data_IF_130194614517
#
_entry.id   IF_130194614517
#
_cell.length_a   1.000
_cell.length_b   1.000
_cell.length_c   1.000
_cell.angle_alpha   90.00
_cell.angle_beta   90.00
_cell.angle_gamma   90.00
#
_symmetry.space_group_name_H-M   'P 1'
#
loop_
_entity.id
_entity.type
_entity.pdbx_description
1 polymer ?
#
# COMPACT_ATOMS: atom_id res chain seq x y z
N UNK A 1 47.45 -65.75 57.24
CA UNK A 1 47.24 -65.42 55.78
C UNK A 1 45.96 -64.55 55.11
N UNK A 2 46.13 -63.51 55.63
CA UNK A 2 45.04 -62.28 54.41
C UNK A 2 45.85 -62.32 52.88
N UNK A 3 45.34 -62.29 52.22
CA UNK A 3 45.46 -62.07 50.81
C UNK A 3 44.35 -60.92 50.48
N UNK A 4 45.42 -59.71 50.56
CA UNK A 4 45.04 -58.07 50.27
C UNK A 4 44.57 -58.38 49.06
N UNK A 5 43.13 -58.74 48.61
CA UNK A 5 42.31 -58.09 47.39
C UNK A 5 42.54 -56.35 47.16
N UNK A 6 43.72 -55.69 46.60
CA UNK A 6 43.92 -54.69 45.84
C UNK A 6 42.80 -54.90 44.64
N UNK A 7 42.00 -54.85 44.67
CA UNK A 7 40.97 -54.79 42.93
C UNK A 7 41.52 -53.17 43.12
N UNK A 8 42.53 -53.17 41.83
CA UNK A 8 42.85 -52.31 40.67
C UNK A 8 41.57 -52.02 40.04
N UNK A 9 41.01 -50.78 41.09
CA UNK A 9 39.88 -50.14 39.68
C UNK A 9 41.10 -48.97 38.95
N UNK A 10 41.01 -49.65 37.61
CA UNK A 10 41.76 -48.84 36.62
C UNK A 10 40.67 -48.11 36.54
N UNK A 11 40.67 -46.84 36.61
CA UNK A 11 40.00 -45.52 36.30
C UNK A 11 40.21 -45.53 34.70
N UNK A 12 39.27 -45.91 33.89
CA UNK A 12 39.41 -45.54 32.80
C UNK A 12 39.83 -44.26 32.63
N UNK A 13 41.01 -43.94 31.96
CA UNK A 13 41.12 -42.56 31.47
C UNK A 13 40.16 -42.44 30.08
N UNK A 14 39.28 -42.06 30.50
CA UNK A 14 38.50 -40.61 29.73
C UNK A 14 39.59 -39.95 28.96
N UNK A 15 39.98 -40.54 28.31
CA UNK A 15 40.90 -39.89 27.03
C UNK A 15 40.33 -38.51 26.71
N UNK A 16 40.76 -37.77 27.18
CA UNK A 16 40.36 -36.09 26.76
C UNK A 16 39.93 -36.09 25.12
N UNK A 17 38.59 -36.12 25.17
CA UNK A 17 38.38 -36.28 23.78
C UNK A 17 38.53 -34.97 23.23
N UNK A 18 39.98 -35.11 22.56
CA UNK A 18 40.08 -33.57 21.63
C UNK A 18 38.82 -33.44 20.63
N UNK A 19 39.03 -31.80 20.45
CA UNK A 19 37.11 -31.91 19.53
C UNK A 19 37.99 -32.07 18.16
N UNK A 20 37.70 -33.42 17.88
CA UNK A 20 37.21 -33.66 16.63
C UNK A 20 35.89 -33.45 16.15
N UNK A 21 35.59 -31.99 16.00
CA UNK A 21 34.79 -31.18 15.35
C UNK A 21 35.46 -29.71 14.68
N UNK A 22 36.68 -29.97 14.71
CA UNK A 22 37.11 -28.20 13.77
C UNK A 22 36.27 -27.54 12.55
N UNK A 23 36.30 -29.31 11.98
CA UNK A 23 35.59 -28.81 10.74
C UNK A 23 34.14 -29.05 10.59
N UNK A 24 33.40 -29.77 12.06
CA UNK A 24 31.75 -29.74 12.00
C UNK A 24 31.46 -28.46 12.38
N UNK A 25 32.51 -27.72 13.30
CA UNK A 25 31.98 -26.48 13.53
C UNK A 25 32.02 -25.26 12.91
N UNK A 26 33.31 -25.15 12.04
CA UNK A 26 33.42 -24.01 10.94
C UNK A 26 32.35 -24.41 10.06
N UNK A 27 31.80 -25.85 9.73
CA UNK A 27 30.71 -25.91 8.63
C UNK A 27 29.48 -25.16 9.23
N UNK A 28 29.03 -25.51 10.84
CA UNK A 28 28.02 -24.87 11.13
C UNK A 28 28.26 -23.22 11.17
N UNK A 29 29.16 -22.66 11.62
CA UNK A 29 29.71 -21.11 11.44
C UNK A 29 29.24 -20.29 10.21
N UNK A 30 30.10 -21.05 9.15
CA UNK A 30 29.35 -20.87 8.02
C UNK A 30 27.95 -20.94 7.55
N UNK A 31 27.91 -21.94 7.83
CA UNK A 31 26.18 -21.96 7.28
C UNK A 31 24.93 -21.14 7.95
N UNK A 32 26.09 -20.78 9.14
CA UNK A 32 25.67 -19.44 10.07
C UNK A 32 25.15 -18.40 9.46
N UNK A 33 26.70 -18.20 9.56
CA UNK A 33 27.11 -16.60 8.39
C UNK A 33 26.54 -16.38 7.20
N UNK A 34 26.17 -17.75 6.55
CA UNK A 34 25.17 -17.23 5.19
C UNK A 34 24.11 -17.35 5.58
N UNK A 35 23.56 -18.28 6.48
CA UNK A 35 21.98 -17.64 6.70
C UNK A 35 22.00 -16.53 7.07
N UNK A 36 22.48 -15.62 8.19
CA UNK A 36 23.22 -14.22 8.43
C UNK A 36 22.64 -13.40 7.31
N UNK A 37 24.03 -13.58 6.08
CA UNK A 37 23.63 -12.86 5.05
C UNK A 37 22.95 -12.88 3.80
N UNK A 38 22.03 -14.13 3.95
CA UNK A 38 20.69 -14.25 3.38
C UNK A 38 19.60 -13.58 4.44
N UNK A 39 19.16 -13.66 5.51
CA UNK A 39 18.64 -12.98 5.96
C UNK A 39 18.99 -11.23 5.99
N UNK A 40 20.13 -10.78 6.05
CA UNK A 40 20.36 -9.91 6.05
C UNK A 40 19.87 -8.98 4.28
N UNK A 41 19.99 -9.82 3.69
CA UNK A 41 19.41 -8.87 1.54
C UNK A 41 18.12 -8.86 1.96
N UNK A 42 17.61 -9.97 2.21
CA UNK A 42 15.93 -10.29 2.38
C UNK A 42 15.36 -9.25 3.46
N UNK A 43 16.19 -8.50 4.24
CA UNK A 43 15.37 -7.85 5.12
C UNK A 43 16.07 -6.50 4.85
N UNK A 44 17.07 -5.89 3.66
CA UNK A 44 17.36 -4.73 3.17
C UNK A 44 16.26 -4.66 1.68
N UNK A 45 16.19 -5.81 1.24
CA UNK A 45 14.88 -5.49 -0.03
C UNK A 45 13.93 -5.17 0.48
N UNK A 46 13.38 -5.69 1.37
CA UNK A 46 12.18 -5.37 2.26
C UNK A 46 11.78 -4.06 3.08
N UNK A 47 13.07 -3.56 3.60
CA UNK A 47 13.17 -2.51 4.02
C UNK A 47 13.14 -1.19 2.65
N UNK A 48 13.33 -1.07 1.59
CA UNK A 48 13.44 -0.54 0.36
C UNK A 48 12.07 -0.89 -0.11
N UNK A 49 10.91 -1.86 -0.45
CA UNK A 49 10.06 -1.60 -0.58
C UNK A 49 8.66 -1.82 0.28
N UNK A 50 9.01 -1.22 1.41
CA UNK A 50 8.64 -0.45 2.58
C UNK A 50 8.46 0.99 2.32
N UNK A 51 9.73 1.06 2.08
CA UNK A 51 10.19 3.00 2.03
C UNK A 51 9.00 3.28 0.27
N UNK A 52 9.35 2.10 -0.63
CA UNK A 52 8.79 2.82 -2.00
C UNK A 52 7.50 2.79 -1.96
N UNK A 53 6.30 1.78 -1.14
CA UNK A 53 5.26 1.67 -0.75
C UNK A 53 4.93 3.11 0.19
N UNK A 54 5.64 3.21 1.21
CA UNK A 54 4.81 4.67 1.81
C UNK A 54 5.35 5.82 1.07
N UNK A 55 6.23 5.83 0.19
CA UNK A 55 6.51 7.54 -0.41
C UNK A 55 5.36 7.42 -1.93
N UNK A 56 4.92 5.64 -1.78
CA UNK A 56 3.41 5.76 -2.76
C UNK A 56 2.19 6.13 -2.01
N UNK A 57 1.93 5.72 -1.32
CA UNK A 57 0.72 5.90 -0.80
C UNK A 57 0.76 7.23 -0.05
N UNK A 58 1.62 8.20 0.42
CA UNK A 58 1.86 9.53 0.61
C UNK A 58 1.27 10.22 -0.92
N UNK A 59 1.76 10.01 -2.10
CA UNK A 59 1.36 10.50 -3.05
C UNK A 59 -0.27 9.90 -3.63
N UNK A 60 -0.69 8.89 -3.46
CA UNK A 60 -1.67 8.76 -3.42
C UNK A 60 -2.49 9.28 -2.64
N UNK A 61 -2.19 9.72 -1.08
CA UNK A 61 -3.57 10.46 -0.08
C UNK A 61 -3.45 12.09 -0.94
N UNK A 62 -2.27 12.55 -1.31
CA UNK A 62 -2.25 13.78 -1.73
C UNK A 62 -2.92 13.54 -3.35
N UNK A 63 -3.23 13.15 -3.59
CA UNK A 63 -3.74 13.16 -5.10
C UNK A 63 -5.45 12.97 -4.54
N UNK A 64 -5.67 12.08 -4.16
CA UNK A 64 -7.11 11.54 -3.36
C UNK A 64 -7.38 13.06 -2.94
N UNK A 65 -6.65 13.97 -2.19
CA UNK A 65 -7.15 15.53 -1.11
C UNK A 65 -7.35 16.21 -2.23
N UNK A 66 -6.56 15.99 -3.44
CA UNK A 66 -6.63 17.54 -4.78
C UNK A 66 -8.12 16.96 -5.40
N UNK A 67 -8.54 15.80 -5.61
CA UNK A 67 -9.67 15.34 -6.10
C UNK A 67 -10.89 15.54 -5.14
N UNK A 68 -10.84 15.05 -4.14
CA UNK A 68 -12.00 15.55 -3.05
C UNK A 68 -12.04 17.32 -2.54
N UNK A 69 -11.14 17.85 -2.87
CA UNK A 69 -11.54 19.28 -2.69
C UNK A 69 -11.73 19.80 -4.06
N UNK A 70 -11.41 19.76 -5.26
CA UNK A 70 -11.68 19.97 -7.07
C UNK A 70 -13.56 19.19 -6.76
N UNK A 71 -13.89 17.98 -6.08
CA UNK A 71 -15.01 17.62 -6.11
C UNK A 71 -15.82 18.47 -5.24
N UNK A 72 -15.27 18.67 -4.42
CA UNK A 72 -16.60 19.65 -3.17
C UNK A 72 -16.34 20.87 -4.05
N UNK A 73 -15.84 21.81 -4.39
CA UNK A 73 -15.82 22.56 -4.94
C UNK A 73 -16.78 22.63 -6.23
N UNK A 74 -16.25 21.92 -7.08
CA UNK A 74 -17.79 21.57 -8.34
C UNK A 74 -19.41 21.53 -7.43
N UNK A 75 -19.58 20.29 -6.42
CA UNK A 75 -20.98 20.56 -5.96
C UNK A 75 -21.20 21.80 -5.24
N UNK A 76 -20.35 22.44 -4.68
CA UNK A 76 -20.68 24.32 -4.09
C UNK A 76 -20.91 24.68 -4.91
N UNK A 77 -20.59 24.73 -6.66
CA UNK A 77 -20.36 25.38 -7.83
C UNK A 77 -22.25 25.28 -8.14
N UNK A 78 -22.33 23.86 -8.55
CA UNK A 78 -23.75 23.49 -8.70
C UNK A 78 -25.02 23.77 -7.83
N UNK A 79 -24.44 23.83 -6.75
CA UNK A 79 -25.72 24.27 -5.42
C UNK A 79 -26.13 25.61 -6.03
N UNK A 80 -24.98 26.51 -6.04
CA UNK A 80 -25.16 27.97 -6.37
C UNK A 80 -25.43 28.34 -7.71
N UNK A 81 -25.23 27.27 -8.74
CA UNK A 81 -26.14 27.92 -10.06
C UNK A 81 -27.80 27.09 -10.06
N UNK A 82 -28.06 26.06 -9.19
CA UNK A 82 -29.31 25.98 -9.02
C UNK A 82 -29.78 27.24 -8.21
N UNK A 83 -29.80 27.47 -6.95
CA UNK A 83 -29.70 28.67 -6.16
C UNK A 83 -30.39 29.43 -7.07
N UNK A 84 -29.29 30.20 -7.74
CA UNK A 84 -29.47 31.15 -9.05
C UNK A 84 -30.15 31.06 -9.65
N UNK A 85 -30.54 29.92 -10.60
CA UNK A 85 -31.89 29.68 -11.64
C UNK A 85 -33.44 29.72 -10.72
N UNK A 86 -33.33 29.26 -9.67
CA UNK A 86 -34.45 29.18 -8.84
C UNK A 86 -34.56 30.35 -8.66
N UNK A 87 -34.23 31.66 -7.99
CA UNK A 87 -34.20 32.89 -7.89
C UNK A 87 -34.45 33.51 -9.34
N UNK A 88 -33.81 33.39 -10.70
CA UNK A 88 -34.39 33.86 -11.69
C UNK A 88 -35.79 33.85 -11.61
N UNK A 89 -36.37 31.88 -11.83
CA UNK A 89 -37.64 32.07 -12.18
C UNK A 89 -38.85 32.39 -10.80
N UNK A 90 -38.36 32.44 -9.71
CA UNK A 90 -38.97 33.11 -8.51
C UNK A 90 -39.36 34.64 -9.62
N UNK A 91 -38.01 35.07 -10.09
CA UNK A 91 -38.23 36.83 -9.83
C UNK A 91 -39.61 36.92 -11.79
N UNK A 92 -39.05 36.10 -12.50
CA UNK A 92 -40.02 35.98 -13.74
C UNK A 92 -41.39 35.71 -13.25
N UNK A 93 -41.53 34.51 -12.64
CA UNK A 93 -43.03 34.63 -11.88
C UNK A 93 -43.41 35.54 -11.68
N UNK A 94 -42.51 36.42 -10.45
CA UNK A 94 -43.63 37.54 -10.26
C UNK A 94 -43.88 38.56 -11.05
N UNK A 95 -42.55 39.05 -11.82
CA UNK A 95 -43.19 39.81 -12.99
C UNK A 95 -44.73 39.39 -13.45
N UNK A 96 -45.08 38.38 -13.93
CA UNK A 96 -45.84 37.90 -14.40
C UNK A 96 -47.30 37.90 -13.70
N UNK A 97 -46.65 37.68 -12.38
CA UNK A 97 -47.96 37.86 -11.63
C UNK A 97 -48.88 39.45 -11.18
N UNK A 98 -47.78 40.53 -11.51
CA UNK A 98 -47.37 41.70 -11.19
C UNK A 98 -48.38 42.35 -12.56
N UNK A 99 -47.99 41.70 -13.88
CA UNK A 99 -48.55 41.72 -14.94
C UNK A 99 -49.89 41.68 -15.01
N UNK A 100 -50.33 40.46 -14.11
CA UNK A 100 -51.74 39.83 -14.52
C UNK A 100 -52.70 40.09 -13.59
N UNK A 101 -51.99 41.57 -12.26
CA UNK A 101 -52.89 41.91 -11.49
C UNK A 101 -53.09 43.24 -11.77
N UNK A 102 -53.06 43.67 -12.97
CA UNK A 102 -53.04 45.13 -13.67
C UNK A 102 -54.35 44.65 -14.47
N UNK A 103 -55.64 45.68 -14.25
CA UNK A 103 -56.41 45.84 -15.36
C UNK A 103 -56.05 46.03 -16.75
N UNK A 104 -56.14 45.29 -17.42
CA UNK A 104 -55.52 44.95 -18.92
C UNK A 104 -56.86 45.06 -19.92
N UNK A 105 -56.78 46.69 -20.87
CA UNK A 105 -57.34 46.63 -22.10
C UNK A 105 -57.18 45.50 -23.00
N UNK A 106 -58.04 44.49 -23.74
CA UNK A 106 -57.91 43.33 -24.65
C UNK A 106 -57.15 44.50 -25.93
N UNK A 107 -55.58 43.68 -26.04
CA UNK A 107 -54.64 44.32 -26.62
C UNK A 107 -53.38 44.65 -26.00
N UNK A 108 -53.15 44.77 -24.97
CA UNK A 108 -51.99 45.64 -24.24
C UNK A 108 -51.09 44.61 -24.77
N UNK A 109 -49.55 45.20 -24.64
CA UNK A 109 -48.75 44.57 -24.97
C UNK A 109 -47.59 45.16 -24.24
N UNK A 110 -46.75 44.51 -23.49
CA UNK A 110 -45.85 44.76 -22.42
C UNK A 110 -44.62 44.84 -23.61
N UNK A 111 -43.85 45.89 -23.30
CA UNK A 111 -42.91 46.13 -24.11
C UNK A 111 -41.70 45.23 -23.19
N UNK A 112 -40.41 44.17 -23.84
CA UNK A 112 -39.15 44.41 -23.81
C UNK A 112 -38.37 45.01 -22.68
N UNK A 113 -38.41 46.15 -22.87
CA UNK A 113 -38.03 47.41 -22.24
C UNK A 113 -38.57 47.89 -20.80
N UNK A 114 -38.93 47.00 -20.43
CA UNK A 114 -39.80 47.46 -19.02
C UNK A 114 -38.33 47.10 -17.23
N UNK A 115 -38.15 47.85 -16.63
CA UNK A 115 -37.27 47.80 -16.04
C UNK A 115 -37.38 46.47 -15.03
N UNK A 116 -38.50 45.79 -14.87
CA UNK A 116 -38.39 44.08 -14.17
C UNK A 116 -37.83 43.16 -15.29
N UNK A 117 -37.97 43.22 -16.25
CA UNK A 117 -37.06 42.90 -17.62
C UNK A 117 -35.56 42.53 -17.56
N UNK A 118 -34.95 43.87 -17.47
CA UNK A 118 -34.11 43.98 -17.24
C UNK A 118 -33.04 43.94 -16.07
N UNK A 119 -33.61 43.53 -14.82
CA UNK A 119 -33.19 42.89 -13.30
C UNK A 119 -32.83 41.48 -14.24
N UNK A 120 -33.95 41.27 -14.75
CA UNK A 120 -33.97 39.41 -14.71
C UNK A 120 -32.94 39.22 -16.04
N UNK A 121 -32.33 39.88 -16.69
CA UNK A 121 -31.52 40.02 -17.65
C UNK A 121 -30.08 39.82 -17.31
N UNK A 122 -29.91 40.84 -16.32
CA UNK A 122 -28.71 41.11 -15.51
C UNK A 122 -28.64 39.98 -14.53
N UNK A 123 -29.73 39.35 -13.64
CA UNK A 123 -29.27 37.70 -13.59
C UNK A 123 -28.80 36.82 -13.96
N UNK A 124 -29.69 36.62 -15.44
CA UNK A 124 -28.87 35.87 -16.51
C UNK A 124 -27.84 35.66 -16.68
N UNK A 125 -27.30 37.17 -16.74
CA UNK A 125 -25.64 37.28 -17.95
C UNK A 125 -24.67 36.74 -16.18
N UNK A 126 -25.32 37.29 -14.86
CA UNK A 126 -25.11 36.85 -13.63
C UNK A 126 -24.60 35.42 -13.44
N UNK A 127 -25.51 34.40 -14.06
CA UNK A 127 -26.09 33.31 -13.99
C UNK A 127 -24.81 32.41 -15.17
N UNK A 128 -25.01 33.14 -15.86
CA UNK A 128 -23.79 32.77 -17.35
C UNK A 128 -22.62 32.70 -16.94
N UNK A 129 -21.88 33.48 -15.61
CA UNK A 129 -20.38 34.13 -15.45
C UNK A 129 -20.49 32.78 -14.45
N UNK A 130 -21.37 32.42 -13.36
CA UNK A 130 -21.29 31.15 -12.16
C UNK A 130 -21.11 30.04 -13.46
N UNK A 131 -21.89 29.63 -14.17
CA UNK A 131 -21.83 28.37 -15.49
C UNK A 131 -20.66 28.64 -15.38
N UNK A 132 -19.85 28.93 -16.16
CA UNK A 132 -18.66 29.48 -16.55
C UNK A 132 -17.80 29.39 -15.47
N UNK A 133 -17.74 29.37 -14.40
CA UNK A 133 -16.47 29.39 -13.08
C UNK A 133 -17.44 28.13 -12.95
N UNK A 134 -18.13 27.46 -12.99
CA UNK A 134 -18.43 26.21 -12.64
C UNK A 134 -17.92 25.04 -13.69
N UNK A 135 -17.87 25.35 -14.91
CA UNK A 135 -17.17 24.45 -15.48
C UNK A 135 -15.80 24.78 -16.08
N UNK A 136 -14.98 26.01 -15.45
CA UNK A 136 -13.52 25.75 -15.16
C UNK A 136 -13.41 25.06 -14.19
N UNK A 137 -13.86 25.04 -12.70
CA UNK A 137 -13.58 24.63 -11.35
C UNK A 137 -13.71 23.02 -11.64
N UNK A 138 -14.45 22.62 -12.55
CA UNK A 138 -14.76 20.99 -12.72
C UNK A 138 -13.65 20.60 -13.87
N UNK A 139 -13.47 21.15 -14.86
CA UNK A 139 -12.00 20.94 -15.89
C UNK A 139 -11.16 21.18 -15.46
N UNK A 140 -10.50 21.49 -14.02
CA UNK A 140 -9.50 21.64 -13.18
C UNK A 140 -9.63 20.67 -12.69
N UNK A 141 -10.49 19.82 -11.69
CA UNK A 141 -11.17 18.41 -11.30
C UNK A 141 -10.70 17.87 -12.00
N UNK A 142 -11.30 17.86 -13.54
CA UNK A 142 -10.72 16.67 -14.53
C UNK A 142 -9.47 16.78 -14.68
N UNK A 143 -9.00 17.70 -14.44
CA UNK A 143 -7.35 17.90 -15.14
C UNK A 143 -6.51 17.23 -14.10
N UNK A 144 -6.94 17.62 -12.81
CA UNK A 144 -6.08 17.26 -11.23
C UNK A 144 -6.40 15.41 -11.34
N UNK A 145 -7.70 15.36 -11.69
CA UNK A 145 -7.73 13.45 -12.17
C UNK A 145 -6.98 12.71 -13.21
N UNK A 146 -7.04 13.56 -14.15
CA UNK A 146 -6.10 12.93 -15.25
C UNK A 146 -4.67 13.25 -14.61
N UNK A 147 -3.95 13.77 -14.03
CA UNK A 147 -2.68 13.80 -13.45
C UNK A 147 -2.55 12.43 -12.48
N UNK A 148 -3.43 12.51 -11.47
CA UNK A 148 -3.31 11.19 -10.43
C UNK A 148 -3.48 9.96 -11.02
N UNK A 149 -4.31 9.41 -11.83
CA UNK A 149 -4.20 8.39 -12.93
C UNK A 149 -3.19 7.43 -12.90
N UNK A 150 -2.26 8.17 -13.74
CA UNK A 150 -0.61 8.12 -14.25
C UNK A 150 -0.06 7.69 -13.22
N UNK A 151 -0.02 8.71 -12.27
CA UNK A 151 1.13 7.91 -10.54
C UNK A 151 0.19 7.18 -10.18
N UNK A 152 -1.36 6.71 -10.12
CA UNK A 152 -1.67 5.36 -9.34
C UNK A 152 -1.15 4.44 -10.00
N UNK A 153 -1.47 4.47 -11.21
CA UNK A 153 -1.13 3.34 -12.07
C UNK A 153 0.62 3.23 -12.32
N UNK A 154 1.79 4.24 -11.79
CA UNK A 154 3.09 3.88 -11.85
C UNK A 154 3.37 2.98 -10.36
N UNK A 155 2.81 3.39 -9.52
CA UNK A 155 2.88 3.07 -8.25
C UNK A 155 2.19 1.91 -8.31
N UNK A 156 1.44 1.49 -8.37
CA UNK A 156 0.66 0.00 -8.40
C UNK A 156 1.80 -1.02 -9.16
N UNK A 157 2.32 -0.26 -10.09
CA UNK A 157 3.33 -1.04 -11.30
C UNK A 157 4.80 -1.21 -10.44
N UNK A 158 5.17 0.05 -9.63
CA UNK A 158 6.35 -0.60 -9.30
C UNK A 158 6.33 -0.89 -7.92
N UNK A 159 4.99 -1.19 -7.11
CA UNK A 159 4.59 -1.96 -5.85
C UNK A 159 4.82 -3.61 -6.59
N UNK A 160 3.68 -3.99 -7.98
CA UNK A 160 3.94 -4.81 -8.27
C UNK A 160 5.09 -5.64 -8.74
N UNK A 161 6.32 -4.76 -9.33
CA UNK A 161 7.28 -5.25 -9.60
C UNK A 161 8.50 -5.46 -8.52
N UNK A 162 8.30 -4.42 -7.67
CA UNK A 162 8.97 -4.85 -6.18
C UNK A 162 8.59 -6.15 -5.29
N UNK A 163 7.53 -6.29 -5.32
CA UNK A 163 6.58 -7.66 -4.78
C UNK A 163 7.11 -8.78 -5.84
N UNK A 164 7.17 -9.14 -7.09
CA UNK A 164 7.69 -9.95 -8.21
C UNK A 164 8.72 -10.06 -7.81
N UNK A 165 9.60 -9.09 -7.87
CA UNK A 165 11.17 -9.48 -7.51
C UNK A 165 11.66 -9.75 -6.47
N UNK A 166 10.88 -9.74 -5.57
CA UNK A 166 10.93 -10.24 -3.88
C UNK A 166 10.31 -11.42 -3.78
N UNK A 167 9.36 -12.39 -4.58
CA UNK A 167 9.04 -13.85 -4.70
C UNK A 167 9.73 -14.72 -4.96
N UNK A 168 10.68 -14.84 -5.78
CA UNK A 168 12.19 -15.60 -6.36
C UNK A 168 12.97 -15.55 -5.23
N UNK A 169 13.25 -14.67 -4.69
CA UNK A 169 14.61 -14.70 -3.46
C UNK A 169 13.99 -15.12 -2.31
N UNK A 170 12.18 -14.85 -1.92
CA UNK A 170 12.10 -15.45 -1.01
C UNK A 170 11.46 -17.13 -1.10
N UNK A 171 11.42 -17.56 -2.53
CA UNK A 171 11.03 -19.19 -2.59
C UNK A 171 12.68 -19.89 -2.44
N UNK A 172 13.39 -19.14 -3.01
CA UNK A 172 14.76 -19.59 -2.70
C UNK A 172 15.28 -19.57 -1.13
N UNK A 173 15.11 -18.43 -0.89
CA UNK A 173 15.46 -18.52 0.20
C UNK A 173 14.43 -20.08 1.67
N UNK A 174 13.52 -19.94 1.32
CA UNK A 174 12.87 -20.84 1.88
C UNK A 174 13.50 -21.98 1.57
N UNK A 175 13.38 -22.31 0.59
CA UNK A 175 13.84 -23.94 -0.17
C UNK A 175 15.32 -24.33 0.47
N UNK A 176 16.48 -23.21 0.20
CA UNK A 176 17.82 -23.23 0.74
C UNK A 176 17.64 -23.82 2.34
N UNK A 177 16.43 -22.74 3.13
CA UNK A 177 16.44 -23.11 4.58
C UNK A 177 15.50 -24.22 4.76
N UNK A 178 15.08 -25.19 4.53
CA UNK A 178 14.46 -26.57 4.52
C UNK A 178 15.72 -27.35 4.52
N UNK A 179 16.72 -27.51 3.11
CA UNK A 179 17.53 -28.19 2.71
C UNK A 179 18.62 -27.75 4.10
N UNK A 180 18.32 -26.88 4.39
CA UNK A 180 19.86 -26.51 5.37
C UNK A 180 19.26 -27.52 6.65
N UNK A 181 18.03 -27.24 7.17
CA UNK A 181 17.58 -28.32 8.02
C UNK A 181 17.39 -29.57 8.10
N UNK A 182 16.94 -30.25 7.04
CA UNK A 182 17.05 -31.33 6.28
C UNK A 182 18.48 -32.29 5.99
N UNK A 183 19.70 -31.10 5.61
CA UNK A 183 20.87 -31.73 5.88
C UNK A 183 21.36 -31.44 7.69
N UNK A 184 21.27 -31.02 8.57
CA UNK A 184 21.14 -30.82 9.94
C UNK A 184 20.59 -32.30 10.61
N UNK A 185 19.43 -32.44 10.04
CA UNK A 185 18.62 -33.45 10.93
C UNK A 185 19.14 -34.45 10.33
N UNK A 186 19.29 -34.85 8.80
CA UNK A 186 20.43 -36.20 8.34
C UNK A 186 21.52 -36.21 9.17
N UNK A 187 22.28 -35.45 9.42
CA UNK A 187 23.96 -35.32 10.08
C UNK A 187 23.68 -35.96 11.34
N UNK A 188 22.28 -35.19 11.78
CA UNK A 188 22.25 -36.17 13.51
C UNK A 188 22.17 -37.63 12.79
N UNK A 189 20.41 -37.57 12.19
CA UNK A 189 20.52 -39.22 12.15
C UNK A 189 21.88 -40.25 11.89
N UNK A 190 22.49 -39.64 10.88
CA UNK A 190 23.60 -40.43 10.63
C UNK A 190 24.59 -40.40 11.60
N UNK A 191 25.07 -39.59 12.73
CA UNK A 191 25.39 -39.82 13.63
C UNK A 191 24.93 -40.59 14.83
N UNK A 192 24.10 -40.59 14.85
CA UNK A 192 23.24 -41.59 16.19
C UNK A 192 23.12 -43.22 15.35
N UNK A 193 23.63 -43.46 13.87
CA UNK A 193 23.33 -44.61 13.53
C UNK A 193 24.39 -44.94 13.79
N UNK A 194 25.66 -44.31 13.33
CA UNK A 194 27.08 -44.65 13.31
C UNK A 194 27.75 -45.07 14.74
N UNK A 195 27.13 -44.27 15.81
CA UNK A 195 27.19 -44.55 16.97
C UNK A 195 26.39 -45.90 17.49
N UNK A 196 25.30 -46.21 17.09
CA UNK A 196 24.99 -47.59 17.45
C UNK A 196 25.89 -48.59 16.93
N UNK A 197 25.88 -48.82 15.42
CA UNK A 197 26.89 -49.57 14.74
C UNK A 197 28.43 -49.80 15.41
N UNK A 198 29.06 -48.70 16.17
CA UNK A 198 29.89 -48.66 16.99
C UNK A 198 29.91 -49.50 18.23
N UNK A 199 28.88 -49.14 18.87
CA UNK A 199 28.83 -49.81 20.22
C UNK A 199 28.48 -51.45 19.94
N UNK A 200 27.41 -51.97 18.79
CA UNK A 200 27.34 -52.97 18.48
C UNK A 200 28.86 -54.16 17.98
N UNK A 201 29.80 -53.50 17.48
CA UNK A 201 31.03 -53.81 17.15
C UNK A 201 31.98 -54.10 18.86
N UNK A 202 31.88 -53.14 19.43
CA UNK A 202 32.70 -53.19 20.92
C UNK A 202 32.06 -54.29 22.37
N UNK A 203 31.01 -54.71 21.65
CA UNK A 203 30.22 -55.52 22.31
C UNK A 203 30.46 -57.08 21.65
N UNK A 204 30.82 -57.28 21.05
CA UNK A 204 31.67 -58.80 20.29
C UNK A 204 32.78 -58.40 20.66
#
# INVERSE_FOLDING_TARGET
MTTDVHERIVPQTVAPQRPRGLRAWITFLVTVLLAAVVIGIIAALLGKAAQDLEDATNAAIEAQAAVSAAHDEAVSAQAAEDAAQAAIDAKRQAIIDEINAQPHEPGFSISTSSPAFAEVRAMEDALEQHEHAAVEAARQAETAAEAAVPIATAQVTAARTALDGLVAPFWIALTAGIALVGLVLWAAIARTRRDRRRRARLAR
#
